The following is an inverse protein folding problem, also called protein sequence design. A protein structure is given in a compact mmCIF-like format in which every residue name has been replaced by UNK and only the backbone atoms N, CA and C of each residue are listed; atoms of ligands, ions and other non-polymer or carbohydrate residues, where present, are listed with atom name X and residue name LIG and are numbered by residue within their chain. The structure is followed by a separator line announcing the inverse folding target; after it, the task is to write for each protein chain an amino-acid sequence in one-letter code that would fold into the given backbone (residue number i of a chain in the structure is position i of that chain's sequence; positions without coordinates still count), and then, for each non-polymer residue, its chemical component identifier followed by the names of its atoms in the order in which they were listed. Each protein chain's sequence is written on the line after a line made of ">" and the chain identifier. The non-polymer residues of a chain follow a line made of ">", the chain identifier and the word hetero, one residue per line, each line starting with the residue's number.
data_IF_084563894050
#
_entry.id   IF_084563894050
#
_cell.length_a   1.000
_cell.length_b   1.000
_cell.length_c   1.000
_cell.angle_alpha   90.00
_cell.angle_beta   90.00
_cell.angle_gamma   90.00
#
_symmetry.space_group_name_H-M   'P 1'
#
loop_
_entity.id
_entity.type
_entity.pdbx_description
1 polymer ?
#
# COMPACT_ATOMS: atom_id res chain seq x y z
N UNK A 1 -5.33 -7.09 16.84
CA UNK A 1 -4.11 -6.82 15.79
C UNK A 1 -5.00 -6.83 14.24
N UNK A 2 -4.54 -5.78 13.84
CA UNK A 2 -5.17 -4.87 12.59
C UNK A 2 -6.14 -5.53 11.81
N UNK A 3 -7.25 -5.60 11.36
CA UNK A 3 -8.50 -6.39 11.17
C UNK A 3 -8.07 -6.46 9.25
N UNK A 4 -7.04 -6.38 8.80
CA UNK A 4 -6.96 -5.59 7.23
C UNK A 4 -7.01 -7.16 6.99
N UNK A 5 -7.69 -7.46 5.49
CA UNK A 5 -7.70 -8.49 4.65
C UNK A 5 -6.93 -8.30 3.62
N UNK A 6 -6.68 -7.24 2.99
CA UNK A 6 -5.91 -7.17 2.07
C UNK A 6 -5.28 -5.96 1.88
N UNK A 7 -3.90 -5.75 1.57
CA UNK A 7 -2.98 -4.15 1.68
C UNK A 7 -2.83 -3.93 0.49
N UNK A 8 -3.01 -2.51 -0.04
CA UNK A 8 -2.60 -2.14 -1.35
C UNK A 8 -0.79 -1.48 -0.92
N UNK A 9 -0.65 -2.11 -1.79
CA UNK A 9 1.05 -1.51 -1.44
C UNK A 9 2.02 -1.00 -2.80
N UNK A 10 2.43 0.14 -2.28
CA UNK A 10 3.44 0.84 -3.93
C UNK A 10 4.60 0.62 -3.36
N UNK A 11 5.78 -0.55 -4.33
CA UNK A 11 6.53 -0.57 -4.33
C UNK A 11 7.87 -0.59 -5.76
N UNK A 12 8.78 -0.57 -5.80
CA UNK A 12 9.99 0.22 -7.06
C UNK A 12 9.66 -1.45 -7.79
N UNK A 13 9.71 -1.81 -8.41
CA UNK A 13 9.89 -2.96 -9.61
C UNK A 13 11.60 -2.69 -10.07
N UNK A 14 11.31 -1.57 -10.29
CA UNK A 14 12.84 -0.58 -11.02
C UNK A 14 13.24 0.46 -10.74
N UNK A 15 13.98 0.47 -9.48
CA UNK A 15 14.78 2.01 -8.87
C UNK A 15 15.16 2.37 -9.41
N UNK A 16 15.94 2.49 -10.69
CA UNK A 16 16.57 3.26 -11.64
C UNK A 16 15.25 4.33 -12.30
N UNK A 17 14.15 3.94 -12.62
CA UNK A 17 13.15 4.39 -13.29
C UNK A 17 12.67 5.59 -12.69
N UNK A 18 12.82 5.72 -11.29
CA UNK A 18 12.30 6.85 -10.15
C UNK A 18 10.55 6.61 -10.04
N UNK A 19 9.94 7.46 -10.39
CA UNK A 19 7.91 7.81 -10.44
C UNK A 19 7.46 6.34 -11.46
N UNK A 20 8.77 6.14 -12.22
CA UNK A 20 7.76 5.34 -13.51
C UNK A 20 8.21 3.36 -13.15
N UNK A 21 9.33 4.02 -12.13
CA UNK A 21 9.81 2.52 -11.24
C UNK A 21 8.39 1.85 -10.02
N UNK A 22 7.54 3.05 -9.69
CA UNK A 22 7.17 2.49 -9.06
C UNK A 22 5.53 2.10 -9.02
N UNK A 23 5.15 0.63 -8.75
CA UNK A 23 3.79 0.01 -9.36
C UNK A 23 3.35 -0.20 -8.30
N UNK A 24 1.44 -0.47 -8.19
CA UNK A 24 0.86 -0.94 -6.83
C UNK A 24 0.68 -2.29 -7.09
N UNK A 25 0.52 -2.85 -5.95
CA UNK A 25 0.20 -4.01 -5.89
C UNK A 25 -0.80 -4.37 -4.66
N UNK A 26 -1.60 -5.61 -4.73
CA UNK A 26 -2.27 -6.06 -3.99
C UNK A 26 -2.08 -7.21 -2.80
N UNK A 27 -1.29 -7.32 -1.58
CA UNK A 27 -0.99 -8.16 -0.79
C UNK A 27 -2.15 -8.76 -0.09
N UNK A 28 -2.30 -9.86 -0.01
CA UNK A 28 -3.32 -10.35 1.21
C UNK A 28 -2.98 -10.80 2.19
N UNK A 29 -3.93 -11.22 3.20
CA UNK A 29 -3.49 -11.71 4.12
C UNK A 29 -2.89 -13.23 4.51
N UNK A 30 -2.06 -13.37 4.83
CA UNK A 30 -1.36 -14.67 4.77
C UNK A 30 -0.42 -15.25 3.81
N UNK A 31 0.12 -14.05 2.59
CA UNK A 31 1.29 -14.11 1.52
C UNK A 31 2.09 -14.48 2.24
N UNK A 32 2.82 -15.59 2.18
CA UNK A 32 4.35 -16.11 2.88
C UNK A 32 5.07 -14.44 3.05
N UNK A 33 5.71 -14.49 4.12
CA UNK A 33 6.39 -13.11 3.86
C UNK A 33 5.76 -11.80 4.42
N UNK A 34 4.50 -11.95 4.49
CA UNK A 34 4.00 -10.69 4.52
C UNK A 34 2.94 -10.90 5.98
N UNK A 35 3.24 -9.84 7.34
CA UNK A 35 2.79 -10.22 8.49
C UNK A 35 2.46 -8.54 8.79
N UNK A 36 1.60 -8.27 10.09
CA UNK A 36 1.19 -7.51 10.91
C UNK A 36 2.39 -7.36 12.05
N UNK A 37 3.41 -6.44 12.02
CA UNK A 37 4.24 -6.50 13.57
C UNK A 37 3.60 -6.32 14.62
N UNK A 38 3.31 -4.84 14.94
CA UNK A 38 2.35 -4.17 16.02
C UNK A 38 1.48 -3.11 15.26
N UNK A 39 0.34 -2.95 16.29
CA UNK A 39 -0.33 -1.80 16.35
C UNK A 39 0.27 -0.35 16.69
N UNK A 40 -0.25 0.56 16.53
CA UNK A 40 0.72 1.94 16.33
C UNK A 40 0.07 2.21 17.96
N UNK A 41 0.25 2.86 18.90
CA UNK A 41 0.21 3.50 19.87
C UNK A 41 0.22 4.80 19.51
N UNK A 42 -1.12 5.36 19.42
CA UNK A 42 -0.79 6.99 18.66
C UNK A 42 -1.72 8.28 19.77
N UNK A 43 -1.23 9.06 19.50
CA UNK A 43 -1.93 10.37 20.36
C UNK A 43 -3.29 10.64 20.49
N UNK A 44 -3.44 10.75 19.06
CA UNK A 44 -4.95 10.65 18.29
C UNK A 44 -5.52 9.55 17.87
N UNK A 45 -6.72 9.87 16.96
CA UNK A 45 -7.59 8.89 16.35
C UNK A 45 -7.10 7.29 16.87
N UNK A 46 -7.27 6.78 18.16
CA UNK A 46 -7.03 5.67 18.92
C UNK A 46 -8.11 4.89 18.01
N UNK A 47 -8.76 5.21 18.04
CA UNK A 47 -10.32 3.85 17.01
C UNK A 47 -9.79 3.63 15.89
N UNK A 48 -9.32 4.32 14.97
CA UNK A 48 -8.36 4.13 13.71
C UNK A 48 -7.23 2.79 13.86
N UNK A 49 -7.76 1.83 13.30
CA UNK A 49 -6.27 0.88 13.85
C UNK A 49 -5.37 1.41 12.44
N UNK A 50 -3.94 1.27 12.93
CA UNK A 50 -2.77 1.49 12.40
C UNK A 50 -1.61 0.80 13.04
N UNK A 51 -1.23 0.15 11.80
CA UNK A 51 -0.28 -0.97 12.41
C UNK A 51 0.97 -0.74 11.53
N UNK A 52 2.37 -1.43 11.86
CA UNK A 52 3.08 -1.75 11.33
C UNK A 52 3.20 -2.98 10.52
N UNK A 53 3.64 -3.25 8.96
CA UNK A 53 3.31 -4.21 8.10
C UNK A 53 5.11 -4.54 7.87
N UNK A 54 5.31 -5.74 7.59
CA UNK A 54 6.36 -6.13 7.65
C UNK A 54 6.29 -6.93 6.13
N UNK A 55 7.16 -6.99 5.52
CA UNK A 55 7.64 -7.89 3.84
C UNK A 55 8.88 -8.83 3.73
N UNK A 56 9.19 -9.69 4.21
CA UNK A 56 10.23 -10.43 4.01
C UNK A 56 9.95 -11.33 2.85
N UNK A 57 10.84 -11.51 2.25
CA UNK A 57 11.25 -12.47 1.02
C UNK A 57 9.69 -12.59 0.48
N UNK A 58 8.49 -11.66 0.72
CA UNK A 58 7.08 -11.73 0.24
C UNK A 58 6.63 -11.92 -1.33
N UNK A 59 6.92 -12.99 -1.77
CA UNK A 59 6.39 -12.99 -3.04
C UNK A 59 5.32 -13.30 -3.20
N UNK A 60 5.01 -11.92 -4.56
CA UNK A 60 3.43 -11.50 -5.18
C UNK A 60 3.86 -11.72 -6.17
N UNK A 61 2.06 -12.28 -7.26
CA UNK A 61 1.93 -12.47 -8.19
C UNK A 61 1.70 -11.31 -9.10
N UNK A 62 2.19 -11.50 -10.36
CA UNK A 62 2.02 -10.36 -11.30
C UNK A 62 0.65 -10.21 -11.34
N UNK A 63 -0.07 -11.29 -11.46
CA UNK A 63 -1.89 -10.94 -11.80
C UNK A 63 -2.43 -9.92 -10.45
N UNK A 64 -1.79 -9.65 -9.40
CA UNK A 64 -2.07 -9.25 -8.10
C UNK A 64 -1.43 -7.60 -8.40
N UNK A 65 -0.48 -7.19 -9.37
CA UNK A 65 -0.65 -5.55 -9.70
C UNK A 65 -1.15 -4.71 -10.39
N UNK A 66 -1.87 -3.79 -9.67
CA UNK A 66 -2.79 -2.87 -10.11
C UNK A 66 -2.74 -2.03 -11.30
N UNK A 67 -3.39 -1.76 -12.81
CA UNK A 67 -2.85 -1.28 -13.81
C UNK A 67 -2.58 -2.35 -14.87
N UNK A 68 -2.71 -1.56 -15.99
CA UNK A 68 -2.55 -2.41 -17.48
C UNK A 68 -1.17 -2.54 -17.92
N UNK A 69 -0.11 -2.25 -17.30
CA UNK A 69 1.50 -2.17 -17.16
C UNK A 69 2.07 -1.14 -16.44
N UNK A 70 2.91 -1.55 -16.19
CA UNK A 70 4.72 -1.21 -15.25
C UNK A 70 4.58 0.06 -15.56
N UNK A 71 4.61 0.91 -14.62
CA UNK A 71 5.30 2.48 -14.94
C UNK A 71 4.34 3.42 -14.40
N UNK A 72 2.68 2.90 -14.37
CA UNK A 72 1.31 3.98 -13.96
C UNK A 72 1.10 3.93 -12.61
N UNK A 73 1.64 3.23 -11.75
CA UNK A 73 1.67 3.34 -10.08
C UNK A 73 1.76 4.63 -9.58
N UNK A 74 2.93 5.15 -9.57
CA UNK A 74 2.93 6.72 -9.34
C UNK A 74 1.55 7.80 -9.76
N UNK A 75 1.11 8.10 -11.12
CA UNK A 75 0.68 8.62 -11.38
C UNK A 75 -0.46 8.16 -10.51
N UNK A 76 -1.19 6.84 -10.53
CA UNK A 76 -2.22 5.85 -9.30
C UNK A 76 -2.58 7.01 -8.31
N UNK A 77 -1.36 6.79 -7.70
CA UNK A 77 -1.22 6.95 -5.73
C UNK A 77 -1.44 8.35 -6.06
N UNK A 78 -1.07 9.66 -7.18
CA UNK A 78 -1.01 10.85 -7.05
C UNK A 78 -2.08 11.43 -7.57
N UNK A 79 -3.26 10.58 -8.56
CA UNK A 79 -5.05 10.84 -8.54
C UNK A 79 -5.43 10.54 -7.55
N UNK A 80 -5.77 9.42 -6.63
CA UNK A 80 -6.01 9.01 -5.46
C UNK A 80 -5.88 9.92 -4.21
N UNK A 81 -4.90 10.42 -4.32
CA UNK A 81 -4.55 11.35 -2.93
C UNK A 81 -4.53 12.67 -3.43
N UNK A 82 -4.98 13.03 -4.46
CA UNK A 82 -5.88 13.93 -4.56
C UNK A 82 -6.65 14.45 -4.61
N UNK A 83 -7.74 13.27 -4.66
CA UNK A 83 -9.42 13.10 -4.56
C UNK A 83 -9.09 13.00 -2.92
N UNK A 84 -8.69 12.25 -2.45
CA UNK A 84 -8.29 12.30 -1.12
C UNK A 84 -8.39 13.15 -0.32
N UNK A 85 -7.48 14.45 -0.50
CA UNK A 85 -7.40 15.97 -0.24
C UNK A 85 -8.72 16.64 -0.06
N UNK A 86 -9.41 16.33 -1.20
CA UNK A 86 -10.93 16.77 -1.58
C UNK A 86 -11.36 16.57 -0.16
N UNK A 87 -11.81 15.48 -0.31
CA UNK A 87 -12.79 14.72 0.64
C UNK A 87 -12.33 14.80 2.20
N UNK A 88 -11.27 15.00 2.38
CA UNK A 88 -10.84 15.27 4.01
C UNK A 88 -10.90 16.99 4.37
N UNK A 89 -11.11 17.51 3.38
CA UNK A 89 -10.78 18.97 3.64
C UNK A 89 -12.59 19.65 3.87
N UNK A 90 -13.41 18.22 3.19
CA UNK A 90 -14.57 19.13 2.89
C UNK A 90 -15.52 18.25 4.54
N UNK A 91 -14.98 17.62 5.09
CA UNK A 91 -15.14 17.38 6.49
C UNK A 91 -15.11 18.01 7.76
#
# INVERSE_FOLDING_TARGET
>A
MPTLDRATVAAYTDPSKRGEGINLFVVEKGTPGFSVSRKLDKVGNRSIETGELVFEDCRVPAENMIGDKEGGGFDMIADTLTQGRITYGSR
#
